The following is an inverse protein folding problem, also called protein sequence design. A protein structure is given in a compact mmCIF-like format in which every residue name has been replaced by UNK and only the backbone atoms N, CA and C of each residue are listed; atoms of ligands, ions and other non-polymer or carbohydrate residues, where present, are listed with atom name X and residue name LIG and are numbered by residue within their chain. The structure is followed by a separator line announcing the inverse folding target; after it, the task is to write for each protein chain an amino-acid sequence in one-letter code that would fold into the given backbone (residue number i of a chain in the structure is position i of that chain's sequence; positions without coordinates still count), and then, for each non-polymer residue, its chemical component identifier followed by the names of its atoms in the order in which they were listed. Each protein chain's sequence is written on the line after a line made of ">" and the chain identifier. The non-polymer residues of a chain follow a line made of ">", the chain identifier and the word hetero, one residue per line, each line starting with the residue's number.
data_IF_392968674482
#
_entry.id   IF_392968674482
#
_cell.length_a   1.000
_cell.length_b   1.000
_cell.length_c   1.000
_cell.angle_alpha   90.00
_cell.angle_beta   90.00
_cell.angle_gamma   90.00
#
_symmetry.space_group_name_H-M   'P 1'
#
loop_
_entity.id
_entity.type
_entity.pdbx_description
1 polymer ?
#
# COMPACT_ATOMS: atom_id res chain seq x y z
N UNK A 1 3.50 -27.93 -9.75
CA UNK A 1 5.09 -27.62 -9.26
C UNK A 1 5.19 -25.88 -8.53
N UNK A 2 5.67 -26.10 -7.28
CA UNK A 2 5.95 -25.20 -6.64
C UNK A 2 7.61 -24.79 -6.94
N UNK A 3 7.83 -24.04 -7.01
CA UNK A 3 8.88 -23.51 -7.30
C UNK A 3 9.28 -22.63 -5.96
N UNK A 4 9.46 -23.01 -4.70
CA UNK A 4 9.94 -22.48 -3.28
C UNK A 4 10.95 -21.82 -3.83
N UNK A 5 11.34 -20.65 -4.45
CA UNK A 5 12.70 -19.92 -3.83
C UNK A 5 12.92 -19.87 -2.89
N UNK A 6 13.44 -20.51 -2.23
CA UNK A 6 14.74 -20.29 -0.93
C UNK A 6 15.46 -19.46 -0.77
N UNK A 7 14.86 -18.25 -0.94
CA UNK A 7 15.82 -16.81 -1.20
C UNK A 7 16.48 -16.94 -0.09
N UNK A 8 17.82 -16.79 0.47
CA UNK A 8 18.40 -16.38 1.16
C UNK A 8 18.52 -14.66 1.89
N UNK A 9 19.03 -14.80 3.42
CA UNK A 9 18.76 -13.64 3.69
C UNK A 9 19.92 -12.46 3.00
N UNK A 10 21.12 -13.33 2.40
CA UNK A 10 22.48 -12.36 1.69
C UNK A 10 21.41 -12.06 0.48
N UNK A 11 20.56 -13.49 -0.51
CA UNK A 11 19.68 -12.59 -1.58
C UNK A 11 18.80 -11.53 -1.30
N UNK A 12 18.16 -11.56 -0.30
CA UNK A 12 17.44 -10.22 -0.03
C UNK A 12 17.71 -9.00 0.43
N UNK A 13 18.87 -8.73 0.75
CA UNK A 13 19.69 -7.59 1.23
C UNK A 13 20.45 -7.02 0.32
N UNK A 14 20.74 -8.27 -0.65
CA UNK A 14 21.27 -7.60 -2.16
C UNK A 14 20.12 -7.72 -2.93
N UNK A 15 18.66 -7.83 -3.31
CA UNK A 15 18.22 -7.44 -4.10
C UNK A 15 17.20 -5.57 -3.35
N UNK A 16 17.32 -5.78 -1.88
CA UNK A 16 16.86 -4.13 -1.18
C UNK A 16 17.97 -3.63 -1.53
N UNK A 17 19.32 -3.92 -1.57
CA UNK A 17 20.56 -2.74 -1.94
C UNK A 17 20.08 -2.32 -3.72
N UNK A 18 20.17 -3.49 -4.37
CA UNK A 18 20.25 -3.24 -5.43
C UNK A 18 18.77 -2.49 -6.00
N UNK A 19 17.66 -2.63 -5.55
CA UNK A 19 16.76 -1.97 -5.86
C UNK A 19 16.96 -0.21 -5.14
N UNK A 20 17.47 -0.01 -3.78
CA UNK A 20 17.74 1.16 -3.32
C UNK A 20 18.71 2.29 -4.26
N UNK A 21 19.83 1.90 -4.81
CA UNK A 21 21.02 1.95 -5.82
C UNK A 21 20.34 2.13 -7.31
N UNK A 22 19.00 2.29 -7.48
CA UNK A 22 18.26 2.28 -8.90
C UNK A 22 17.68 3.80 -8.31
N UNK A 23 17.08 4.02 -7.18
CA UNK A 23 15.85 5.17 -6.71
C UNK A 23 16.94 6.27 -6.93
N UNK A 24 15.70 7.41 -7.13
CA UNK A 24 16.25 8.58 -6.83
C UNK A 24 16.49 8.90 -5.22
N UNK A 25 17.47 9.77 -4.73
CA UNK A 25 17.75 9.51 -3.70
C UNK A 25 16.67 10.16 -2.88
N UNK A 26 15.84 11.24 -3.29
CA UNK A 26 14.28 11.39 -2.58
C UNK A 26 13.70 9.85 -1.60
N UNK A 27 13.51 9.16 -2.98
CA UNK A 27 12.75 7.62 -2.43
C UNK A 27 13.55 6.91 -1.92
N UNK A 28 14.90 7.01 -1.50
CA UNK A 28 15.53 6.12 -1.05
C UNK A 28 15.93 6.59 0.13
N UNK A 29 15.82 7.83 0.94
CA UNK A 29 15.34 8.63 1.75
C UNK A 29 13.98 7.89 2.43
N UNK A 30 13.34 8.12 1.68
CA UNK A 30 11.71 7.60 2.14
C UNK A 30 12.02 6.06 2.64
N UNK A 31 12.43 4.99 1.69
CA UNK A 31 12.74 3.29 1.73
C UNK A 31 13.36 3.20 3.29
N UNK A 32 14.69 4.27 3.76
CA UNK A 32 15.13 4.09 5.13
C UNK A 32 14.47 4.59 6.35
N UNK A 33 13.78 5.69 6.09
CA UNK A 33 12.43 6.57 7.04
C UNK A 33 11.28 4.98 7.49
N UNK A 34 10.81 4.08 6.22
CA UNK A 34 9.86 3.73 6.58
C UNK A 34 10.65 1.75 7.28
N UNK A 35 12.42 1.49 6.92
CA UNK A 35 12.72 0.59 7.52
C UNK A 35 13.01 0.73 9.14
N UNK A 36 13.51 2.20 9.44
CA UNK A 36 13.19 2.91 10.74
C UNK A 36 11.65 2.21 11.07
N UNK A 37 10.99 2.98 10.77
CA UNK A 37 9.28 2.99 11.06
C UNK A 37 8.57 1.23 11.25
N UNK A 38 9.23 0.53 10.35
CA UNK A 38 9.18 -1.09 11.08
C UNK A 38 9.98 -1.73 12.19
N UNK A 39 11.32 -1.19 12.39
CA UNK A 39 12.04 -1.76 13.28
C UNK A 39 11.38 -0.94 14.69
N UNK A 40 10.76 -0.18 14.92
CA UNK A 40 9.89 0.50 16.31
C UNK A 40 8.67 -0.31 16.23
N UNK A 41 7.97 -0.43 14.97
CA UNK A 41 6.48 -0.66 14.78
C UNK A 41 6.78 -2.09 13.99
N UNK A 42 7.12 -3.44 14.43
CA UNK A 42 7.30 -4.34 13.74
C UNK A 42 6.18 -4.54 13.48
N UNK A 43 6.19 -5.25 12.10
CA UNK A 43 4.88 -5.82 11.67
C UNK A 43 4.48 -7.21 12.36
N UNK A 44 2.92 -7.74 12.96
CA UNK A 44 2.41 -8.65 13.48
C UNK A 44 2.84 -9.77 12.30
N UNK A 45 3.58 -10.61 12.95
CA UNK A 45 3.64 -12.41 12.16
C UNK A 45 2.67 -12.67 11.53
N UNK A 46 2.12 -12.49 10.72
CA UNK A 46 0.90 -12.91 9.98
C UNK A 46 -0.24 -12.87 10.93
N UNK A 47 -1.68 -12.06 10.37
CA UNK A 47 -3.18 -11.82 10.71
C UNK A 47 -3.49 -13.27 10.69
N UNK A 48 -3.98 -13.51 12.13
CA UNK A 48 -4.84 -14.74 12.16
C UNK A 48 -5.97 -14.88 11.16
N UNK A 49 -6.19 -15.80 10.50
CA UNK A 49 -7.72 -16.16 9.88
C UNK A 49 -8.92 -15.41 10.78
N UNK A 50 -8.69 -15.55 12.47
CA UNK A 50 -9.92 -15.03 13.03
C UNK A 50 -9.49 -13.10 13.33
N UNK A 51 -8.26 -13.15 12.92
CA UNK A 51 -8.11 -11.41 13.47
C UNK A 51 -8.65 -11.10 11.91
N UNK A 52 -8.39 -11.40 10.40
CA UNK A 52 -8.91 -11.17 9.36
C UNK A 52 -10.47 -11.30 9.39
N UNK A 53 -10.58 -12.40 9.28
CA UNK A 53 -12.59 -12.50 9.56
C UNK A 53 -12.97 -11.16 10.68
N UNK A 54 -12.46 -10.87 12.28
CA UNK A 54 -12.70 -9.78 12.65
C UNK A 54 -12.73 -8.39 12.03
N UNK A 55 -11.70 -8.04 11.28
CA UNK A 55 -11.12 -7.14 10.44
C UNK A 55 -12.34 -7.42 9.25
N UNK A 56 -12.53 -7.84 8.42
CA UNK A 56 -13.77 -7.97 7.51
C UNK A 56 -15.07 -7.77 8.08
N UNK A 57 -15.51 -8.19 9.15
CA UNK A 57 -16.76 -7.69 9.77
C UNK A 57 -17.06 -6.16 10.12
N UNK A 58 -15.95 -5.86 10.64
CA UNK A 58 -16.13 -4.56 11.35
C UNK A 58 -15.82 -3.71 9.50
N UNK A 59 -15.20 -4.22 8.53
CA UNK A 59 -15.64 -3.61 7.21
C UNK A 59 -16.60 -3.55 6.57
N UNK A 60 -17.47 -5.24 6.67
CA UNK A 60 -19.01 -5.13 6.37
C UNK A 60 -19.71 -4.40 6.84
N UNK A 61 -19.76 -3.79 8.57
CA UNK A 61 -20.72 -3.51 9.02
C UNK A 61 -20.40 -1.97 9.15
N UNK A 62 -19.47 -1.28 8.75
CA UNK A 62 -19.03 0.35 8.29
C UNK A 62 -19.59 0.40 6.98
N UNK A 63 -19.40 -0.44 5.84
CA UNK A 63 -20.02 -0.33 4.50
C UNK A 63 -21.60 -0.62 4.69
N UNK A 64 -22.01 -1.40 5.46
CA UNK A 64 -23.40 -1.36 5.77
C UNK A 64 -24.35 -0.47 5.89
N UNK A 65 -23.29 0.09 6.87
CA UNK A 65 -23.84 1.36 7.14
C UNK A 65 -23.78 2.85 6.85
N UNK A 66 -22.99 2.69 5.94
CA UNK A 66 -22.37 3.77 4.78
C UNK A 66 -23.52 4.42 4.08
N UNK A 67 -23.70 5.61 4.22
CA UNK A 67 -24.71 6.51 3.61
C UNK A 67 -24.86 6.29 1.93
N UNK A 68 -25.11 5.49 1.03
CA UNK A 68 -25.12 5.81 -0.60
C UNK A 68 -24.79 7.45 -1.27
N UNK A 69 -25.71 8.03 -0.13
CA UNK A 69 -25.64 9.72 -0.85
C UNK A 69 -24.70 10.28 -0.42
N UNK A 70 -23.98 10.14 0.85
CA UNK A 70 -22.75 10.51 1.28
C UNK A 70 -21.56 10.15 0.53
N UNK A 71 -21.60 8.73 0.23
CA UNK A 71 -20.55 7.92 -0.07
C UNK A 71 -20.36 8.47 -2.23
N UNK A 72 -21.36 8.91 -2.69
CA UNK A 72 -21.71 9.37 -3.90
C UNK A 72 -20.96 11.04 -3.78
N UNK A 73 -21.34 11.54 -2.62
CA UNK A 73 -21.06 12.91 -2.56
C UNK A 73 -19.23 12.84 -2.40
N UNK A 74 -18.69 11.92 -1.50
CA UNK A 74 -17.29 11.70 -0.84
C UNK A 74 -16.86 11.47 -2.80
N UNK A 75 -17.33 10.75 -3.84
CA UNK A 75 -16.59 9.82 -4.97
C UNK A 75 -16.83 11.25 -5.53
N UNK A 76 -18.25 12.36 -5.53
CA UNK A 76 -17.62 13.20 -6.81
C UNK A 76 -16.72 14.20 -6.58
N UNK A 77 -16.71 14.25 -5.19
CA UNK A 77 -15.41 15.46 -4.32
C UNK A 77 -14.06 15.06 -4.53
N UNK A 78 -13.88 13.67 -4.80
CA UNK A 78 -12.60 13.07 -4.82
C UNK A 78 -11.99 13.58 -6.79
N UNK A 79 -13.33 12.86 -7.05
CA UNK A 79 -12.80 13.35 -9.06
C UNK A 79 -13.03 14.07 -9.30
N UNK A 80 -13.54 15.20 -8.61
CA UNK A 80 -13.34 17.24 -8.85
C UNK A 80 -12.02 17.11 -8.39
N UNK A 81 -11.52 16.75 -7.37
CA UNK A 81 -9.80 17.13 -7.11
C UNK A 81 -8.97 16.23 -7.91
N UNK A 82 -9.28 14.99 -8.30
CA UNK A 82 -8.54 14.56 -9.19
C UNK A 82 -8.43 15.43 -10.85
N UNK A 83 -10.05 15.59 -10.83
CA UNK A 83 -9.78 16.76 -12.72
C UNK A 83 -8.89 17.91 -12.77
N UNK A 84 -9.17 18.51 -11.12
CA UNK A 84 -8.48 19.63 -11.04
C UNK A 84 -6.62 19.92 -11.20
N UNK A 85 -6.37 18.37 -11.03
CA UNK A 85 -5.21 18.28 -10.59
C UNK A 85 -4.52 17.73 -9.10
N UNK A 86 -5.57 18.29 -8.09
CA UNK A 86 -4.99 18.88 -7.16
C UNK A 86 -4.05 17.41 -5.85
N UNK A 87 -5.06 16.25 -6.51
CA UNK A 87 -4.75 14.77 -6.22
C UNK A 87 -4.60 14.09 -7.57
N UNK A 88 -3.69 13.35 -7.78
CA UNK A 88 -2.73 12.14 -8.85
C UNK A 88 -3.39 10.74 -8.53
N UNK A 89 -3.86 9.83 -9.60
CA UNK A 89 -3.88 8.52 -9.36
C UNK A 89 -3.15 8.08 -8.82
N UNK A 90 -2.71 7.34 -8.03
CA UNK A 90 -1.59 6.28 -7.74
C UNK A 90 -1.43 4.96 -8.46
N UNK A 91 -2.65 4.32 -9.06
CA UNK A 91 -2.26 3.86 -9.67
C UNK A 91 -3.65 4.03 -11.51
N UNK A 92 -3.39 3.43 -12.57
CA UNK A 92 -4.17 3.24 -13.64
C UNK A 92 -5.50 2.67 -13.48
N UNK A 93 -6.24 2.33 -14.51
CA UNK A 93 -7.81 1.80 -14.56
C UNK A 93 -7.57 0.60 -14.47
N UNK A 94 -6.29 -0.15 -14.75
CA UNK A 94 -6.10 -1.60 -14.46
C UNK A 94 -5.49 -2.13 -13.27
N UNK A 95 -4.77 -0.89 -13.01
CA UNK A 95 -4.11 -1.34 -11.22
C UNK A 95 -2.82 -1.22 -11.51
N UNK A 96 -2.40 -0.86 -12.10
CA UNK A 96 -1.05 -0.50 -12.02
C UNK A 96 -0.59 0.81 -11.37
N UNK A 97 0.71 0.41 -10.85
CA UNK A 97 1.02 1.62 -10.65
C UNK A 97 1.90 3.17 -11.35
N UNK A 98 1.34 4.40 -11.11
CA UNK A 98 1.41 5.50 -12.04
C UNK A 98 3.02 6.33 -11.36
N UNK A 99 4.30 6.41 -11.83
CA UNK A 99 4.78 7.49 -11.33
C UNK A 99 4.98 8.57 -11.79
N UNK A 100 4.52 9.56 -11.07
CA UNK A 100 4.26 10.84 -10.77
C UNK A 100 5.59 11.84 -10.88
N UNK A 101 5.71 12.87 -12.07
CA UNK A 101 7.12 13.40 -11.91
C UNK A 101 7.08 14.73 -10.52
#
# INVERSE_FOLDING_TARGET
>A
METKLRQTHADLIKAITDIAAAMPLARTVQLYQFALFLKTHPLPTEETFEEIAADEAIWDAQFAATDDDKLAALMAAVEAEMNEGKVLPMFDAHGEFIEHP
#
